data_IF_459998493969
#
_entry.id   IF_459998493969
#
_cell.length_a   1.000
_cell.length_b   1.000
_cell.length_c   1.000
_cell.angle_alpha   90.00
_cell.angle_beta   90.00
_cell.angle_gamma   90.00
#
_symmetry.space_group_name_H-M   'P 1'
#
loop_
_entity.id
_entity.type
_entity.pdbx_description
1 polymer ?
#
# COMPACT_ATOMS: atom_id res chain seq x y z
N UNK A 1 -30.01 37.00 18.02
CA UNK A 1 -28.63 37.50 18.41
C UNK A 1 -27.63 37.68 17.19
N UNK A 2 -27.63 38.42 16.43
CA UNK A 2 -27.04 38.70 15.06
C UNK A 2 -25.59 39.29 15.33
N UNK A 3 -24.75 38.10 14.78
CA UNK A 3 -23.11 38.68 15.03
C UNK A 3 -22.69 39.47 13.96
N UNK A 4 -21.98 40.57 14.40
CA UNK A 4 -21.80 42.09 14.42
C UNK A 4 -20.66 41.60 12.96
N UNK A 5 -20.59 42.41 11.92
CA UNK A 5 -20.02 42.60 10.67
C UNK A 5 -18.24 42.18 11.45
N UNK A 6 -17.53 42.50 11.90
CA UNK A 6 -16.65 42.19 12.64
C UNK A 6 -15.92 41.02 13.21
N UNK A 7 -17.42 40.52 13.50
CA UNK A 7 -17.20 38.74 13.81
C UNK A 7 -17.51 37.69 12.87
N UNK A 8 -18.17 38.38 12.19
CA UNK A 8 -18.36 37.39 10.72
C UNK A 8 -16.70 37.71 9.67
N UNK A 9 -16.44 38.56 9.63
CA UNK A 9 -14.56 38.63 9.25
C UNK A 9 -13.80 38.29 9.75
N UNK A 10 -13.80 38.08 11.28
CA UNK A 10 -12.83 37.11 11.66
C UNK A 10 -13.34 35.49 12.17
N UNK A 11 -14.39 35.44 12.10
CA UNK A 11 -14.53 34.10 11.57
C UNK A 11 -14.28 33.25 10.04
N UNK A 12 -14.02 34.40 8.98
CA UNK A 12 -13.72 33.93 8.13
C UNK A 12 -12.55 33.75 7.98
N UNK A 13 -11.79 34.42 8.68
CA UNK A 13 -10.14 34.49 8.51
C UNK A 13 -9.16 33.39 9.42
N UNK A 14 -10.78 32.98 10.41
CA UNK A 14 -9.66 31.67 11.04
C UNK A 14 -10.23 30.89 10.52
N UNK A 15 -11.37 30.19 9.75
CA UNK A 15 -11.83 29.33 8.84
C UNK A 15 -10.64 29.24 7.73
N UNK A 16 -10.19 30.64 6.67
CA UNK A 16 -9.68 30.17 6.37
C UNK A 16 -7.80 29.69 6.88
N UNK A 17 -6.99 30.35 7.78
CA UNK A 17 -6.19 29.90 8.44
C UNK A 17 -6.65 28.04 8.55
N UNK A 18 -7.35 28.02 9.30
CA UNK A 18 -8.00 26.28 9.71
C UNK A 18 -8.04 25.46 8.06
N UNK A 19 -8.09 25.73 7.24
CA UNK A 19 -8.63 25.38 5.76
C UNK A 19 -7.08 25.28 5.06
N UNK A 20 -5.85 26.09 5.42
CA UNK A 20 -4.58 26.31 4.60
C UNK A 20 -3.44 25.49 5.27
N UNK A 21 -4.06 25.04 7.18
CA UNK A 21 -3.13 24.25 7.61
C UNK A 21 -3.46 22.59 7.45
N UNK A 22 -4.56 22.42 7.30
CA UNK A 22 -5.27 21.29 6.88
C UNK A 22 -4.58 20.23 5.54
N UNK A 23 -4.85 21.49 4.67
CA UNK A 23 -4.15 21.02 2.93
C UNK A 23 -2.71 21.57 3.43
N UNK A 24 -2.16 21.85 4.04
CA UNK A 24 -0.75 21.86 4.39
C UNK A 24 -0.04 20.67 5.30
N UNK A 25 -1.06 20.19 6.13
CA UNK A 25 -0.87 19.49 6.83
C UNK A 25 -1.05 17.68 5.44
N UNK A 26 -2.28 17.84 4.86
CA UNK A 26 -2.47 16.54 4.07
C UNK A 26 -1.41 16.71 2.81
N UNK A 27 -0.80 18.13 2.48
CA UNK A 27 -0.04 18.21 1.56
C UNK A 27 1.71 17.31 1.93
N UNK A 28 1.76 17.60 2.93
CA UNK A 28 3.06 17.51 3.79
C UNK A 28 3.02 15.45 3.93
N UNK A 29 1.68 14.88 3.87
CA UNK A 29 1.39 13.49 4.09
C UNK A 29 1.28 12.57 2.87
N UNK A 30 1.10 14.09 1.23
CA UNK A 30 1.16 12.88 -0.21
C UNK A 30 1.91 13.58 -0.88
N UNK A 31 2.91 14.61 -0.60
CA UNK A 31 3.77 15.51 -1.61
C UNK A 31 4.79 14.76 -2.00
N UNK A 32 5.23 13.96 -1.26
CA UNK A 32 6.56 12.78 -0.86
C UNK A 32 5.83 11.42 -1.64
N UNK A 33 4.99 11.74 -2.63
CA UNK A 33 4.77 10.50 -3.90
C UNK A 33 5.38 10.78 -5.02
N UNK A 34 6.54 10.49 -5.44
CA UNK A 34 7.36 10.83 -6.44
C UNK A 34 6.20 10.51 -7.32
N UNK A 35 5.70 10.91 -8.49
CA UNK A 35 5.24 11.31 -9.68
C UNK A 35 5.20 9.94 -10.51
N UNK A 36 6.55 9.09 -10.43
CA UNK A 36 6.82 7.87 -11.44
C UNK A 36 6.45 6.71 -10.88
N UNK A 37 5.59 6.78 -9.65
CA UNK A 37 4.18 5.77 -9.62
C UNK A 37 3.88 4.89 -10.78
N UNK A 38 4.55 3.88 -10.40
CA UNK A 38 4.40 1.99 -11.85
C UNK A 38 3.62 1.10 -10.90
N UNK A 39 2.89 0.71 -12.05
CA UNK A 39 2.48 -0.78 -11.21
C UNK A 39 3.86 -1.95 -11.27
N UNK A 40 3.69 -2.17 -10.24
CA UNK A 40 4.68 -3.37 -10.17
C UNK A 40 4.70 -4.49 -10.68
N UNK A 41 3.61 -5.22 -11.08
CA UNK A 41 3.03 -5.72 -12.15
C UNK A 41 2.60 -5.42 -13.33
N UNK A 42 2.75 -5.36 -14.47
CA UNK A 42 2.18 -5.01 -15.71
C UNK A 42 2.03 -6.36 -16.71
N UNK A 43 1.28 -5.82 -17.64
CA UNK A 43 0.80 -7.14 -18.55
C UNK A 43 1.44 -7.89 -18.90
N UNK A 44 2.40 -7.99 -19.09
CA UNK A 44 4.06 -8.55 -19.71
C UNK A 44 4.35 -9.49 -18.69
N UNK A 45 4.16 -9.15 -17.66
CA UNK A 45 4.62 -9.64 -16.07
C UNK A 45 3.84 -9.95 -14.92
N UNK A 46 2.32 -10.33 -15.26
CA UNK A 46 1.40 -11.04 -14.28
C UNK A 46 1.34 -11.23 -12.95
N UNK A 47 1.00 -11.13 -12.12
CA UNK A 47 1.40 -11.63 -10.70
C UNK A 47 0.55 -13.14 -11.16
N UNK A 48 1.15 -14.41 -10.82
CA UNK A 48 0.53 -15.40 -10.81
C UNK A 48 0.18 -16.04 -9.36
N UNK A 49 1.30 -15.97 -8.32
CA UNK A 49 1.26 -16.29 -7.35
C UNK A 49 1.84 -15.69 -6.27
N UNK A 50 1.26 -15.29 -4.98
CA UNK A 50 2.15 -14.47 -4.05
C UNK A 50 1.91 -15.25 -2.61
N UNK A 51 2.95 -15.11 -1.84
CA UNK A 51 2.99 -15.38 -0.44
C UNK A 51 3.56 -13.96 0.71
N UNK A 52 2.93 -13.82 1.39
CA UNK A 52 2.94 -12.96 2.42
C UNK A 52 2.95 -13.57 3.83
N UNK A 53 4.09 -13.52 4.89
CA UNK A 53 4.20 -14.29 5.79
C UNK A 53 3.30 -15.68 6.40
N UNK A 54 3.43 -16.28 5.28
CA UNK A 54 2.92 -17.60 5.47
C UNK A 54 1.46 -17.72 4.63
N UNK A 55 0.67 -16.76 4.23
CA UNK A 55 -0.39 -16.01 4.02
C UNK A 55 -0.19 -16.70 2.36
N UNK A 56 -1.27 -17.55 1.47
CA UNK A 56 -0.86 -17.40 -0.06
C UNK A 56 -1.86 -17.61 -0.36
N UNK A 57 -1.43 -16.57 -2.04
CA UNK A 57 -2.50 -16.33 -2.79
C UNK A 57 -2.18 -16.85 -4.30
N UNK A 58 -3.02 -17.32 -5.06
CA UNK A 58 -2.95 -17.68 -6.49
C UNK A 58 -3.43 -17.87 -6.92
N UNK A 59 -3.30 -17.46 -8.45
CA UNK A 59 -4.43 -17.25 -9.41
C UNK A 59 -4.63 -18.42 -10.55
N UNK A 60 -5.97 -19.85 -10.27
CA UNK A 60 -6.31 -20.55 -10.59
C UNK A 60 -7.19 -20.32 -11.85
N UNK A 61 -6.20 -20.47 -13.24
CA UNK A 61 -7.10 -19.99 -14.60
C UNK A 61 -7.13 -18.46 -14.53
N UNK A 62 -9.10 -18.03 -14.14
CA UNK A 62 -9.80 -16.75 -13.69
C UNK A 62 -9.90 -16.57 -12.84
N UNK A 63 -10.05 -17.18 -11.32
CA UNK A 63 -10.06 -16.95 -10.17
C UNK A 63 -8.97 -17.16 -9.35
N UNK A 64 -9.04 -15.98 -8.25
CA UNK A 64 -8.04 -16.09 -7.21
C UNK A 64 -8.45 -17.13 -6.18
N UNK A 65 -7.35 -18.12 -5.75
CA UNK A 65 -8.08 -18.50 -4.55
C UNK A 65 -6.71 -18.84 -3.22
N UNK A 66 -7.50 -18.26 -2.15
CA UNK A 66 -5.78 -18.04 -0.97
C UNK A 66 -6.11 -18.52 -0.13
N UNK A 67 -5.52 -19.16 1.38
CA UNK A 67 -5.06 -19.51 2.45
C UNK A 67 -6.84 -19.23 2.77
N UNK A 68 -7.13 -20.66 3.84
CA UNK A 68 -8.65 -20.13 4.16
C UNK A 68 -9.03 -19.59 5.43
N UNK A 69 -7.71 -18.84 5.69
CA UNK A 69 -8.28 -18.30 6.42
C UNK A 69 -7.84 -16.38 6.35
N UNK A 70 -8.04 -15.91 5.05
CA UNK A 70 -7.77 -14.72 4.58
C UNK A 70 -9.60 -14.74 3.97
N UNK A 71 -10.22 -14.01 4.71
CA UNK A 71 -11.46 -13.50 4.93
C UNK A 71 -11.79 -12.67 3.36
N UNK A 72 -10.11 -11.59 2.95
CA UNK A 72 -11.14 -10.50 1.63
C UNK A 72 -9.99 -11.27 1.02
N UNK A 73 -9.70 -12.30 0.15
CA UNK A 73 -9.64 -13.10 -0.93
C UNK A 73 -8.99 -12.55 -2.27
N UNK A 74 -10.42 -11.59 -2.41
CA UNK A 74 -10.72 -10.94 -3.64
C UNK A 74 -10.23 -9.13 -3.75
N UNK A 75 -10.67 -9.02 -2.79
CA UNK A 75 -10.30 -7.79 -2.38
C UNK A 75 -8.05 -7.45 -2.54
N UNK A 76 -7.55 -8.80 -1.90
CA UNK A 76 -6.68 -8.59 -1.33
C UNK A 76 -5.36 -8.92 -2.45
N UNK A 77 -6.33 -10.08 -3.57
CA UNK A 77 -5.42 -9.95 -4.88
C UNK A 77 -5.60 -8.58 -5.94
N UNK A 78 -6.69 -8.44 -5.69
CA UNK A 78 -7.07 -7.17 -6.54
C UNK A 78 -5.94 -5.74 -6.34
N UNK A 79 -5.61 -5.55 -4.77
CA UNK A 79 -4.86 -4.89 -4.96
C UNK A 79 -3.36 -5.01 -4.73
N UNK A 80 -3.07 -6.44 -4.81
CA UNK A 80 -1.92 -6.73 -5.07
C UNK A 80 -1.53 -6.57 -6.85
N UNK A 81 -2.34 -6.84 -7.36
CA UNK A 81 -2.17 -6.69 -9.02
C UNK A 81 -2.58 -5.70 -9.38
N UNK A 82 -3.20 -4.92 -8.47
CA UNK A 82 -3.10 -3.31 -9.27
C UNK A 82 -2.24 -2.21 -8.45
N UNK A 83 -0.93 -2.66 -7.51
CA UNK A 83 -0.47 -2.01 -6.78
C UNK A 83 0.67 -1.03 -7.71
N UNK A 84 0.89 0.50 -7.05
CA UNK A 84 1.60 0.87 -8.29
C UNK A 84 2.67 1.22 -7.03
N UNK A 85 3.88 1.32 -7.30
CA UNK A 85 5.15 1.67 -6.45
C UNK A 85 6.08 2.74 -7.21
N UNK A 86 6.77 3.50 -6.15
CA UNK A 86 7.41 4.21 -6.38
C UNK A 86 8.93 3.49 -6.70
N UNK A 87 9.98 4.21 -7.25
CA UNK A 87 11.10 3.62 -6.85
C UNK A 87 11.75 4.74 -5.73
N UNK A 88 12.75 4.34 -4.65
CA UNK A 88 13.93 4.98 -3.75
C UNK A 88 14.81 5.06 -4.01
N UNK A 89 15.52 6.34 -4.00
CA UNK A 89 16.84 6.45 -4.13
C UNK A 89 18.18 5.66 -3.32
N UNK A 90 17.07 6.14 -1.83
CA UNK A 90 17.65 6.02 -0.97
C UNK A 90 16.90 4.72 0.59
N UNK A 91 17.50 3.56 1.13
CA UNK A 91 17.32 3.10 2.17
C UNK A 91 16.30 3.77 2.89
N UNK A 92 15.23 3.59 3.31
CA UNK A 92 14.15 4.07 4.23
C UNK A 92 14.68 3.11 5.69
N UNK A 93 14.98 4.75 6.92
CA UNK A 93 14.97 4.38 8.59
C UNK A 93 13.79 3.79 8.62
N UNK A 94 14.05 2.37 8.54
CA UNK A 94 12.74 1.66 8.75
C UNK A 94 13.00 1.03 10.82
N UNK A 95 11.72 0.92 11.07
CA UNK A 95 11.54 0.75 12.59
C UNK A 95 10.75 -0.86 12.70
N UNK A 96 10.13 -1.01 11.12
CA UNK A 96 9.41 -2.01 11.00
C UNK A 96 10.30 -3.17 10.87
N UNK A 97 9.02 -4.31 10.96
CA UNK A 97 9.45 -5.54 11.46
C UNK A 97 9.10 -6.01 9.92
N UNK A 98 10.14 -6.42 8.89
CA UNK A 98 10.31 -6.81 7.89
C UNK A 98 8.85 -8.35 7.34
N UNK A 99 8.39 -8.29 6.83
CA UNK A 99 7.15 -9.13 6.04
C UNK A 99 7.37 -9.83 5.13
N UNK A 100 8.14 -10.97 5.51
CA UNK A 100 8.70 -11.87 3.96
C UNK A 100 7.42 -12.23 2.42
N UNK A 101 7.96 -11.42 1.52
CA UNK A 101 7.10 -11.61 0.44
C UNK A 101 7.37 -12.31 -1.00
N UNK A 102 6.48 -13.29 -0.73
CA UNK A 102 7.23 -14.50 -1.88
C UNK A 102 6.34 -14.05 -3.28
N UNK A 103 6.92 -13.62 -4.61
CA UNK A 103 6.23 -13.23 -5.35
C UNK A 103 6.69 -14.19 -6.84
N UNK A 104 5.71 -14.95 -7.63
CA UNK A 104 5.85 -15.73 -8.45
C UNK A 104 5.11 -14.90 -9.92
N UNK A 105 5.68 -14.32 -10.80
CA UNK A 105 5.40 -13.71 -12.15
C UNK A 105 5.44 -15.16 -12.95
N UNK A 106 4.09 -14.63 -13.91
CA UNK A 106 3.43 -15.92 -14.75
C UNK A 106 4.74 -16.39 -15.68
N UNK A 107 5.38 -15.75 -16.22
CA UNK A 107 6.39 -15.91 -16.87
C UNK A 107 7.90 -16.22 -16.53
N UNK A 108 8.33 -16.13 -15.28
CA UNK A 108 9.36 -16.25 -14.70
C UNK A 108 9.20 -17.44 -14.10
N UNK A 109 10.11 -18.82 -13.82
CA UNK A 109 10.02 -20.10 -13.59
C UNK A 109 10.36 -19.90 -11.70
N UNK A 110 11.05 -19.25 -11.35
CA UNK A 110 12.05 -18.87 -10.28
C UNK A 110 11.33 -17.60 -9.41
N UNK A 111 10.65 -18.26 -8.14
CA UNK A 111 10.14 -17.20 -7.20
C UNK A 111 11.09 -16.02 -6.40
N UNK A 112 10.52 -14.83 -6.93
CA UNK A 112 11.34 -13.46 -6.21
C UNK A 112 10.86 -13.55 -4.74
N UNK A 113 11.78 -13.69 -3.43
CA UNK A 113 11.53 -12.73 -2.50
C UNK A 113 12.35 -11.50 -2.00
N UNK A 114 11.02 -11.05 -1.88
CA UNK A 114 10.98 -9.74 -1.32
C UNK A 114 10.66 -9.19 0.31
N UNK A 115 11.57 -8.17 0.80
CA UNK A 115 10.91 -7.73 1.98
C UNK A 115 9.94 -6.47 2.24
N UNK A 116 8.62 -6.75 2.61
CA UNK A 116 7.87 -5.74 2.89
C UNK A 116 7.39 -4.91 4.35
N UNK A 117 7.76 -3.76 4.32
CA UNK A 117 7.34 -3.15 5.37
C UNK A 117 6.04 -2.75 5.69
N UNK A 118 5.26 -3.02 5.77
CA UNK A 118 3.82 -2.49 5.97
C UNK A 118 3.00 -0.65 6.18
N UNK A 119 3.92 -0.73 7.84
CA UNK A 119 3.48 0.65 8.22
C UNK A 119 4.09 1.70 7.93
N UNK A 120 5.69 1.63 6.85
CA UNK A 120 5.98 2.28 6.05
C UNK A 120 5.53 2.37 4.74
N UNK A 121 5.21 1.45 4.36
CA UNK A 121 4.57 0.73 3.08
C UNK A 121 5.78 0.53 2.01
N UNK A 122 7.18 0.31 2.42
CA UNK A 122 7.99 0.45 1.63
C UNK A 122 8.63 -1.65 1.47
N UNK A 123 9.09 -1.47 0.16
CA UNK A 123 9.25 -3.07 -0.52
C UNK A 123 10.60 -2.34 -0.82
N UNK A 124 11.71 -4.13 -1.03
CA UNK A 124 13.37 -3.83 -0.78
C UNK A 124 12.75 -5.36 -1.86
N UNK A 125 13.50 -5.22 -3.38
CA UNK A 125 13.52 -6.41 -4.40
C UNK A 125 14.52 -7.25 -3.79
N UNK A 126 14.82 -8.20 -4.25
CA UNK A 126 15.84 -9.35 -4.38
C UNK A 126 17.07 -8.70 -4.84
N UNK A 127 17.27 -8.04 -5.67
CA UNK A 127 18.23 -7.07 -6.40
C UNK A 127 18.70 -5.67 -5.40
N UNK A 128 17.57 -5.48 -4.44
CA UNK A 128 18.52 -4.65 -3.38
C UNK A 128 17.66 -3.50 -3.76
N UNK A 129 17.20 -3.05 -4.56
CA UNK A 129 15.99 -1.93 -5.04
C UNK A 129 14.99 -1.97 -4.21
N UNK A 130 15.06 -0.18 -3.86
CA UNK A 130 13.93 0.18 -2.81
C UNK A 130 12.83 0.78 -3.63
N UNK A 131 11.35 0.28 -3.16
CA UNK A 131 10.11 1.32 -3.21
C UNK A 131 9.60 1.57 -2.29
N UNK A 132 8.24 2.16 -2.59
CA UNK A 132 7.36 2.70 -1.79
C UNK A 132 6.03 2.86 -2.32
N UNK A 133 5.18 1.85 -1.93
CA UNK A 133 3.51 2.06 -1.89
C UNK A 133 2.89 3.27 -1.45
N UNK A 134 2.17 4.17 -2.09
CA UNK A 134 1.42 4.92 -1.68
C UNK A 134 0.24 5.10 -0.59
N UNK A 135 0.39 5.95 0.47
CA UNK A 135 -0.48 5.42 1.73
C UNK A 135 -2.15 4.92 1.52
N UNK A 136 -2.63 5.79 0.23
CA UNK A 136 -4.03 5.01 0.02
C UNK A 136 -3.70 3.65 -0.66
N UNK A 137 -2.80 2.60 -0.40
CA UNK A 137 -2.96 1.43 -1.35
C UNK A 137 -2.62 0.25 -0.10
N UNK A 138 -1.69 0.93 0.81
CA UNK A 138 -1.14 0.74 1.97
C UNK A 138 -2.07 -0.93 2.75
N UNK A 139 -3.33 -0.37 3.15
CA UNK A 139 -3.74 -1.03 3.83
C UNK A 139 -4.76 -2.43 3.41
N UNK A 140 -4.93 -2.12 2.05
CA UNK A 140 -5.64 -3.33 0.88
C UNK A 140 -4.00 -4.71 1.03
N UNK A 141 -3.22 -4.18 1.16
CA UNK A 141 -1.76 -5.03 0.77
C UNK A 141 -2.45 -5.97 1.90
N UNK A 142 -2.62 -5.64 2.76
CA UNK A 142 -2.40 -6.69 4.05
C UNK A 142 -3.85 -7.63 3.68
N UNK A 143 -3.88 -8.97 4.25
CA UNK A 143 -4.61 -9.82 4.55
C UNK A 143 -5.42 -9.55 5.92
N UNK A 144 -6.72 -9.66 5.47
CA UNK A 144 -7.84 -9.76 6.79
C UNK A 144 -8.07 -11.31 7.24
N UNK A 145 -7.48 -11.61 8.35
CA UNK A 145 -7.20 -13.12 8.90
C UNK A 145 -8.54 -13.01 9.85
N UNK A 146 -8.87 -14.48 9.71
CA UNK A 146 -9.58 -14.41 10.68
C UNK A 146 -9.56 -15.13 12.09
N UNK A 147 -9.96 -13.99 13.49
CA UNK A 147 -9.07 -14.51 14.38
C UNK A 147 -9.20 -15.74 15.23
N UNK A 148 -10.24 -16.46 14.60
CA UNK A 148 -10.26 -17.96 15.38
C UNK A 148 -9.34 -18.99 14.56
N UNK A 149 -8.72 -19.04 16.10
CA UNK A 149 -7.95 -20.74 15.99
C UNK A 149 -8.14 -21.70 15.19
N UNK A 150 -7.64 -22.50 14.08
CA UNK A 150 -7.82 -23.84 13.52
C UNK A 150 -8.21 -24.79 15.23
N UNK A 151 -9.37 -25.44 14.86
CA UNK A 151 -9.77 -26.02 15.92
C UNK A 151 -9.57 -27.11 15.57
#
# INVERSE_FOLDING_TARGET
>A
MALTRKQWNNIIILACIFMIAVLTFMDRKTHNIPSDAKRLFDDNAPLAQLQLDGMWLHKQAAQWECDTKVLNCDEWANAWQTVLVSPLATAPQSTDKPQELVIQIADIADPQLWLYFPIEGTLKSPAGNWYIVPPSLRAKLQPIIDAKPAA
#
